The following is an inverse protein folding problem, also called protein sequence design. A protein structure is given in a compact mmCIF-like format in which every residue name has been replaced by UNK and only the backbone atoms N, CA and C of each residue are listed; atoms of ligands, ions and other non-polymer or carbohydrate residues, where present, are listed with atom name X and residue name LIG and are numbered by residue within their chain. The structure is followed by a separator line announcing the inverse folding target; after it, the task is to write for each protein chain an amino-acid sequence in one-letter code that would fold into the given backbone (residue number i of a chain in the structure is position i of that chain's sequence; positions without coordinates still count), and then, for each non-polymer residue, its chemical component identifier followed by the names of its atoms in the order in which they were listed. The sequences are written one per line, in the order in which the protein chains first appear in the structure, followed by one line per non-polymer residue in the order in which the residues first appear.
data_IF_767317918651
#
_entry.id   IF_767317918651
#
_cell.length_a   1.000
_cell.length_b   1.000
_cell.length_c   1.000
_cell.angle_alpha   90.00
_cell.angle_beta   90.00
_cell.angle_gamma   90.00
#
_symmetry.space_group_name_H-M   'P 1'
#
loop_
_entity.id
_entity.type
_entity.pdbx_description
1 polymer ?
#
# COMPACT_ATOMS: atom_id res chain seq x y z
N UNK A 1 6.55 -1.67 23.43
CA UNK A 1 7.07 -2.74 24.61
C UNK A 1 7.03 -2.05 26.26
N UNK A 2 7.26 -1.16 26.70
CA UNK A 2 6.90 -0.34 27.72
C UNK A 2 5.61 -0.74 28.75
N UNK A 3 4.45 -0.60 27.93
CA UNK A 3 2.70 -1.01 27.88
C UNK A 3 2.59 -2.50 28.21
N UNK A 4 3.36 -3.30 27.40
CA UNK A 4 3.55 -5.21 27.49
C UNK A 4 3.90 -5.44 28.80
N UNK A 5 5.07 -4.90 29.04
CA UNK A 5 6.24 -4.93 30.55
C UNK A 5 5.59 -4.30 31.59
N UNK A 6 4.75 -3.32 31.41
CA UNK A 6 3.87 -2.70 32.43
C UNK A 6 2.58 -3.86 32.86
N UNK A 7 1.88 -4.35 31.69
CA UNK A 7 0.87 -5.55 31.36
C UNK A 7 1.52 -6.74 32.35
N UNK A 8 2.20 -7.16 32.03
CA UNK A 8 3.41 -8.22 32.37
C UNK A 8 4.12 -8.28 33.38
N UNK A 9 3.80 -7.01 34.33
CA UNK A 9 4.88 -6.77 35.21
C UNK A 9 4.68 -7.66 36.92
N UNK A 10 4.82 -8.36 37.05
CA UNK A 10 4.67 -9.61 38.32
C UNK A 10 6.16 -9.84 38.42
N UNK A 11 6.01 -9.45 40.58
CA UNK A 11 7.50 -10.15 41.18
C UNK A 11 7.88 -11.28 40.25
N UNK A 12 9.21 -11.48 40.51
CA UNK A 12 9.85 -12.68 40.82
C UNK A 12 9.95 -13.43 41.69
N UNK A 13 10.74 -14.63 41.87
CA UNK A 13 10.37 -16.32 43.12
C UNK A 13 11.69 -15.51 43.70
N UNK A 14 12.88 -14.76 43.08
CA UNK A 14 14.18 -14.59 43.31
C UNK A 14 14.81 -12.88 43.72
N UNK A 15 13.51 -12.21 43.48
CA UNK A 15 13.72 -10.48 44.18
C UNK A 15 13.02 -10.20 45.51
N UNK A 16 13.66 -9.30 45.70
CA UNK A 16 13.14 -8.45 47.13
C UNK A 16 12.10 -7.18 46.46
N UNK A 17 11.16 -6.89 47.65
CA UNK A 17 10.54 -5.72 47.31
C UNK A 17 11.13 -4.70 46.77
N UNK A 18 12.33 -4.75 47.57
CA UNK A 18 13.05 -3.28 46.99
C UNK A 18 13.24 -2.78 45.53
N UNK A 19 14.14 -4.13 45.35
CA UNK A 19 14.22 -4.61 43.91
C UNK A 19 13.30 -4.59 42.50
N UNK A 20 11.89 -5.08 43.24
CA UNK A 20 10.74 -4.72 42.19
C UNK A 20 10.38 -3.40 42.34
N UNK A 21 10.50 -2.84 43.35
CA UNK A 21 9.96 -1.22 43.50
C UNK A 21 10.74 -0.32 42.52
N UNK A 22 12.05 -0.43 42.79
CA UNK A 22 13.27 -0.40 41.54
C UNK A 22 12.96 -0.56 39.95
N UNK A 23 12.37 -1.63 40.02
CA UNK A 23 12.10 -1.78 38.58
C UNK A 23 10.33 -0.92 37.95
N UNK A 24 9.56 -1.37 38.57
CA UNK A 24 8.25 -0.19 38.67
C UNK A 24 8.63 0.58 38.42
N UNK A 25 9.30 1.46 39.14
CA UNK A 25 9.69 3.31 38.99
C UNK A 25 10.64 3.42 37.67
N UNK A 26 11.78 2.51 37.40
CA UNK A 26 12.07 2.77 36.24
C UNK A 26 11.09 2.63 34.74
N UNK A 27 10.13 1.49 35.01
CA UNK A 27 9.19 1.22 33.51
C UNK A 27 8.04 2.40 33.73
N UNK A 28 7.30 2.97 35.18
CA UNK A 28 6.99 4.35 35.32
C UNK A 28 7.64 5.58 35.00
N UNK A 29 8.78 6.17 35.19
CA UNK A 29 10.03 6.95 34.50
C UNK A 29 9.97 6.88 33.14
N UNK A 30 10.18 5.79 32.36
CA UNK A 30 10.07 5.32 30.76
C UNK A 30 8.71 5.85 30.13
N UNK A 31 7.82 5.55 31.17
CA UNK A 31 6.44 5.96 30.33
C UNK A 31 5.74 7.37 30.36
N UNK A 32 6.62 8.15 31.55
CA UNK A 32 6.25 9.49 31.93
C UNK A 32 7.11 10.09 30.69
N UNK A 33 8.38 9.60 30.56
CA UNK A 33 9.36 10.23 29.41
C UNK A 33 8.60 9.93 27.97
N UNK A 34 7.78 9.23 27.87
CA UNK A 34 7.30 9.07 26.48
C UNK A 34 5.80 10.10 26.33
N UNK A 35 5.07 9.72 27.35
CA UNK A 35 4.24 11.26 27.54
C UNK A 35 4.76 12.44 27.36
N UNK A 36 5.42 13.12 27.62
CA UNK A 36 6.54 14.19 28.12
C UNK A 36 6.83 14.45 25.97
N UNK A 37 7.20 13.61 25.20
CA UNK A 37 7.38 13.64 24.34
C UNK A 37 6.48 13.88 23.16
N UNK A 38 6.34 15.03 22.74
CA UNK A 38 5.08 14.73 21.55
C UNK A 38 5.60 14.64 20.37
N UNK A 39 5.16 13.14 20.19
CA UNK A 39 5.61 12.78 18.71
C UNK A 39 5.90 13.87 17.11
N UNK A 40 4.79 14.86 17.34
CA UNK A 40 4.85 15.81 16.66
C UNK A 40 5.47 16.86 16.24
N UNK A 41 6.44 16.74 17.06
CA UNK A 41 7.62 17.42 17.36
C UNK A 41 9.17 17.14 16.89
N UNK A 42 9.11 15.90 16.45
CA UNK A 42 10.74 15.47 16.43
C UNK A 42 10.76 15.38 14.82
N UNK A 43 11.72 15.71 14.02
CA UNK A 43 12.61 15.82 13.10
C UNK A 43 12.39 14.44 12.49
N UNK A 44 12.25 13.67 11.16
CA UNK A 44 12.02 12.31 10.65
C UNK A 44 13.43 11.51 11.46
N UNK A 45 14.63 12.19 10.87
CA UNK A 45 16.00 11.51 11.11
C UNK A 45 16.21 11.26 12.65
N UNK A 46 15.56 12.00 13.95
CA UNK A 46 15.19 11.21 15.31
C UNK A 46 14.41 9.97 15.67
N UNK A 47 13.21 10.33 14.64
CA UNK A 47 12.83 9.24 14.63
C UNK A 47 13.17 8.33 14.25
N UNK A 48 13.47 7.88 12.92
CA UNK A 48 14.27 6.46 12.53
C UNK A 48 15.56 6.07 13.09
N UNK A 49 16.26 6.97 13.65
CA UNK A 49 17.21 6.78 14.73
C UNK A 49 16.58 5.98 16.07
N UNK A 50 15.81 6.52 17.04
CA UNK A 50 14.89 5.54 17.43
C UNK A 50 14.59 4.27 16.95
N UNK A 51 14.12 4.33 15.88
CA UNK A 51 13.58 3.14 15.71
C UNK A 51 14.70 2.01 15.57
N UNK A 52 15.74 2.80 14.91
CA UNK A 52 16.89 1.66 14.54
C UNK A 52 17.51 0.79 15.40
N UNK A 53 17.23 2.01 17.09
CA UNK A 53 17.97 1.36 18.36
C UNK A 53 16.61 0.12 18.75
N UNK A 54 15.81 0.79 18.71
CA UNK A 54 15.02 0.06 18.94
C UNK A 54 14.95 -1.67 18.26
N UNK A 55 15.19 -1.77 17.27
CA UNK A 55 14.87 -3.05 16.53
C UNK A 55 16.45 -3.63 16.78
N UNK A 56 18.07 -3.31 16.98
CA UNK A 56 18.79 -3.63 17.66
C UNK A 56 18.43 -3.93 19.53
N UNK A 57 18.07 -3.69 20.09
CA UNK A 57 17.61 -3.59 21.62
C UNK A 57 16.83 -5.11 21.63
N UNK A 58 15.79 -5.30 20.48
CA UNK A 58 14.87 -6.42 20.33
C UNK A 58 15.85 -7.58 19.88
N UNK A 59 16.49 -7.52 19.19
CA UNK A 59 17.52 -8.40 18.72
C UNK A 59 18.57 -8.84 19.53
N UNK A 60 18.78 -8.38 20.38
CA UNK A 60 19.82 -8.40 21.19
C UNK A 60 18.94 -9.52 22.78
N UNK A 61 17.69 -8.78 23.13
CA UNK A 61 17.10 -9.52 24.30
C UNK A 61 16.43 -11.17 23.56
N UNK A 62 16.64 -11.74 22.45
CA UNK A 62 16.50 -12.78 21.45
C UNK A 62 17.40 -13.83 21.78
N UNK A 63 18.96 -12.98 22.18
CA UNK A 63 20.32 -13.22 22.24
C UNK A 63 20.59 -14.39 23.33
N UNK A 64 20.29 -13.63 24.13
CA UNK A 64 20.27 -13.83 25.44
C UNK A 64 19.39 -14.72 26.53
N UNK A 65 17.82 -14.82 25.96
CA UNK A 65 17.25 -16.09 26.32
C UNK A 65 17.87 -17.75 25.78
N UNK A 66 18.33 -17.44 24.60
CA UNK A 66 19.11 -19.19 24.04
C UNK A 66 20.47 -18.96 24.88
N UNK A 67 21.02 -18.81 25.52
CA UNK A 67 22.27 -19.22 26.02
C UNK A 67 22.25 -19.03 27.88
N UNK A 68 20.86 -19.40 28.66
CA UNK A 68 20.91 -19.81 30.59
C UNK A 68 20.29 -20.87 29.92
N UNK A 69 20.66 -22.38 29.62
CA UNK A 69 20.20 -23.80 30.02
C UNK A 69 21.71 -23.83 30.49
N UNK A 70 22.42 -24.04 31.39
CA UNK A 70 22.87 -25.41 32.35
C UNK A 70 22.67 -25.78 33.71
N UNK A 71 22.03 -27.06 33.43
CA UNK A 71 21.47 -27.62 34.84
C UNK A 71 21.83 -27.92 35.39
N UNK A 72 20.96 -27.66 37.09
CA UNK A 72 21.55 -27.79 37.99
C UNK A 72 20.80 -29.38 38.12
N UNK A 73 21.60 -30.44 38.63
CA UNK A 73 21.49 -31.40 39.02
C UNK A 73 21.59 -31.64 40.53
N UNK A 74 20.50 -32.28 41.18
CA UNK A 74 20.52 -32.41 42.37
C UNK A 74 19.76 -34.22 42.17
N UNK A 75 20.42 -35.14 43.22
CA UNK A 75 20.04 -36.66 43.48
C UNK A 75 18.91 -36.92 44.03
N UNK A 76 17.92 -37.76 43.38
CA UNK A 76 17.05 -38.22 44.10
C UNK A 76 17.08 -39.36 44.90
N UNK A 77 17.02 -39.72 46.09
CA UNK A 77 17.06 -41.07 46.94
C UNK A 77 15.29 -41.49 47.08
N UNK A 78 15.17 -41.87 46.60
CA UNK A 78 13.55 -42.97 46.86
C UNK A 78 13.60 -44.25 48.10
N UNK A 79 12.35 -43.92 48.96
CA UNK A 79 12.41 -45.26 49.60
C UNK A 79 10.62 -45.36 49.87
N UNK A 80 9.73 -46.43 49.27
CA UNK A 80 8.53 -46.43 49.58
C UNK A 80 8.32 -46.88 51.30
N UNK A 81 6.91 -46.66 51.44
CA UNK A 81 6.07 -47.38 51.98
C UNK A 81 4.76 -46.65 52.20
N UNK A 82 3.34 -47.60 51.48
CA UNK A 82 2.25 -47.25 52.03
C UNK A 82 1.76 -47.52 53.33
N UNK A 83 1.00 -46.61 54.12
CA UNK A 83 -0.35 -47.44 54.25
C UNK A 83 -1.19 -46.33 55.06
N UNK A 84 -2.48 -46.66 54.77
CA UNK A 84 -3.76 -46.45 56.19
C UNK A 84 -4.08 -44.16 56.59
N UNK A 85 -5.02 -44.32 56.06
CA UNK A 85 -5.68 -43.08 56.81
C UNK A 85 -6.24 -43.81 58.00
N UNK A 86 -5.90 -43.00 59.37
CA UNK A 86 -6.86 -42.85 60.44
C UNK A 86 -6.95 -41.86 61.30
N UNK A 87 -7.90 -40.79 61.56
CA UNK A 87 -7.98 -40.07 62.59
C UNK A 87 -6.99 -40.12 63.54
N UNK A 88 -6.99 -38.76 64.28
CA UNK A 88 -6.81 -38.48 66.13
C UNK A 88 -6.50 -37.19 65.89
N UNK A 89 -6.70 -36.17 66.20
CA UNK A 89 -6.44 -34.68 67.25
C UNK A 89 -5.68 -33.67 66.94
N UNK A 90 -5.96 -32.03 66.86
CA UNK A 90 -5.17 -31.07 66.52
C UNK A 90 -4.44 -30.53 67.54
N UNK A 91 -3.17 -31.02 67.86
CA UNK A 91 -2.10 -30.41 68.56
C UNK A 91 -0.81 -29.54 68.45
N UNK A 92 -0.91 -28.64 67.67
CA UNK A 92 0.61 -27.76 67.85
C UNK A 92 0.44 -26.39 66.72
N UNK A 93 -0.65 -25.52 67.44
CA UNK A 93 -1.18 -24.13 66.61
C UNK A 93 -0.67 -23.25 67.45
N UNK A 94 -0.14 -23.44 68.79
CA UNK A 94 0.43 -22.33 69.64
C UNK A 94 1.43 -21.13 69.10
N UNK A 95 2.37 -21.31 68.03
CA UNK A 95 3.19 -20.44 67.87
C UNK A 95 3.43 -19.81 66.50
N UNK A 96 1.53 -19.66 66.41
CA UNK A 96 1.06 -18.22 64.91
C UNK A 96 0.65 -17.16 66.04
N UNK A 97 0.14 -17.32 67.73
CA UNK A 97 -0.47 -16.55 68.08
C UNK A 97 0.66 -15.59 68.80
N UNK A 98 1.71 -16.03 69.11
CA UNK A 98 2.86 -15.23 69.53
C UNK A 98 3.46 -14.18 68.47
N UNK A 99 3.17 -14.54 67.46
CA UNK A 99 3.87 -12.82 65.83
C UNK A 99 3.17 -11.92 66.63
N UNK A 100 1.69 -11.97 66.83
CA UNK A 100 1.02 -11.13 67.37
C UNK A 100 0.81 -10.07 68.42
N UNK A 101 1.54 -10.64 69.45
CA UNK A 101 1.37 -10.56 71.24
C UNK A 101 2.65 -9.20 70.88
N UNK A 102 4.01 -9.32 69.96
CA UNK A 102 5.14 -9.33 71.04
C UNK A 102 5.58 -7.99 69.82
N UNK A 103 4.73 -7.26 68.87
CA UNK A 103 4.11 -5.59 68.32
C UNK A 103 4.07 -5.09 68.72
N UNK A 104 3.45 -4.68 70.21
CA UNK A 104 2.76 -3.83 70.92
C UNK A 104 4.06 -3.53 72.32
N UNK A 105 4.77 -3.09 71.63
CA UNK A 105 5.95 -2.24 72.41
C UNK A 105 5.50 -0.61 72.20
N UNK A 106 5.22 -0.40 73.87
CA UNK A 106 5.19 1.14 73.82
C UNK A 106 5.38 2.22 73.18
N UNK A 107 4.96 2.63 71.98
CA UNK A 107 4.56 4.08 71.51
C UNK A 107 3.30 4.56 72.39
N UNK A 108 3.46 5.71 73.23
CA UNK A 108 2.25 6.63 73.79
C UNK A 108 1.95 7.45 72.38
N UNK A 109 1.03 6.59 71.53
CA UNK A 109 -0.11 7.04 70.73
C UNK A 109 -1.17 7.41 71.20
N UNK A 110 -1.83 7.93 71.75
CA UNK A 110 -3.21 9.01 71.51
C UNK A 110 -4.23 8.09 71.63
N UNK A 111 -4.83 7.27 72.74
CA UNK A 111 -5.25 6.03 72.25
C UNK A 111 -6.99 7.18 72.07
N UNK A 112 -7.46 7.39 70.87
CA UNK A 112 -8.89 7.59 70.68
C UNK A 112 -10.03 6.66 71.34
N UNK A 113 -10.11 6.55 72.32
CA UNK A 113 -11.21 5.92 72.68
C UNK A 113 -12.64 6.59 72.26
N UNK A 114 -12.62 5.86 70.67
CA UNK A 114 -14.12 6.32 70.22
C UNK A 114 -14.64 5.43 71.14
N UNK A 115 -16.41 5.97 71.27
CA UNK A 115 -17.14 5.32 71.97
C UNK A 115 -17.97 4.53 70.68
N UNK A 116 -18.62 2.71 71.02
CA UNK A 116 -19.48 2.25 70.63
C UNK A 116 -19.86 2.95 69.57
N UNK A 117 -21.15 3.81 70.38
CA UNK A 117 -21.79 4.97 69.12
C UNK A 117 -21.32 5.50 67.90
N UNK A 118 -20.10 5.91 68.39
CA UNK A 118 -19.20 6.64 67.07
C UNK A 118 -18.67 5.48 66.10
N UNK A 119 -17.79 4.55 66.28
CA UNK A 119 -17.90 3.16 66.02
C UNK A 119 -19.03 2.99 64.50
N UNK A 120 -19.93 2.43 65.49
CA UNK A 120 -20.84 1.82 64.79
C UNK A 120 -22.02 2.93 63.63
N UNK A 121 -21.74 3.99 63.62
CA UNK A 121 -22.04 5.17 62.91
C UNK A 121 -21.34 5.41 61.77
N UNK A 122 -19.86 5.42 62.20
CA UNK A 122 -19.10 5.71 60.95
C UNK A 122 -19.14 3.89 60.36
N UNK A 123 -19.36 2.71 60.53
CA UNK A 123 -19.60 1.38 59.82
C UNK A 123 -20.95 1.67 59.08
N UNK A 124 -21.88 1.85 59.72
CA UNK A 124 -23.14 2.46 58.70
C UNK A 124 -23.04 3.28 57.49
N UNK A 125 -22.35 4.16 58.00
CA UNK A 125 -22.09 5.14 56.60
C UNK A 125 -21.08 4.28 55.50
N UNK A 126 -19.87 3.78 56.27
CA UNK A 126 -19.40 3.08 55.05
C UNK A 126 -20.35 2.30 54.42
N UNK A 127 -20.90 1.75 55.10
CA UNK A 127 -21.96 0.41 54.54
C UNK A 127 -22.45 1.25 53.82
N UNK A 128 -23.55 2.06 53.90
CA UNK A 128 -24.42 2.83 52.48
C UNK A 128 -23.60 3.93 51.79
N UNK A 129 -22.47 4.18 51.64
CA UNK A 129 -20.98 4.51 50.53
C UNK A 129 -21.00 3.07 49.69
N UNK A 130 -20.77 1.69 50.67
CA UNK A 130 -20.33 0.70 49.47
C UNK A 130 -21.45 0.10 48.47
N UNK A 131 -22.80 0.40 49.40
CA UNK A 131 -23.33 -0.03 48.35
C UNK A 131 -23.77 0.87 47.46
N UNK A 132 -23.70 2.22 47.56
CA UNK A 132 -23.56 3.28 46.64
C UNK A 132 -22.66 3.07 45.37
N UNK A 133 -21.92 2.13 45.80
CA UNK A 133 -20.25 1.69 44.83
C UNK A 133 -20.82 1.44 44.10
N UNK A 134 -21.67 -0.03 44.83
CA UNK A 134 -21.83 -1.33 44.51
C UNK A 134 -23.14 -0.98 42.99
N UNK A 135 -23.81 -0.31 43.66
CA UNK A 135 -25.18 0.49 42.14
C UNK A 135 -24.53 0.99 41.33
N UNK A 136 -23.34 2.06 41.17
CA UNK A 136 -22.57 2.90 40.56
C UNK A 136 -22.15 1.30 39.27
N UNK A 137 -20.95 0.54 40.17
CA UNK A 137 -20.57 -0.39 39.43
C UNK A 137 -21.48 -1.30 38.20
N UNK A 138 -22.80 -1.82 39.09
CA UNK A 138 -23.84 -2.27 38.63
C UNK A 138 -23.87 -1.21 36.48
N UNK A 139 -24.34 -0.54 37.05
CA UNK A 139 -24.48 0.87 36.08
C UNK A 139 -22.96 1.07 34.86
N UNK A 140 -21.92 0.99 35.22
CA UNK A 140 -20.68 0.89 34.81
C UNK A 140 -20.82 -0.42 33.77
N UNK A 141 -20.88 -1.63 34.33
CA UNK A 141 -21.30 -2.96 33.40
C UNK A 141 -21.98 -2.42 32.53
N UNK A 142 -23.22 -1.89 32.42
CA UNK A 142 -24.15 -2.04 31.19
C UNK A 142 -23.69 -0.92 30.40
N UNK A 143 -23.19 -0.03 30.66
CA UNK A 143 -22.72 1.57 29.93
C UNK A 143 -21.30 0.37 28.75
N UNK A 144 -20.42 -0.77 29.98
CA UNK A 144 -19.10 -1.05 29.29
C UNK A 144 -19.99 -1.87 27.98
N UNK A 145 -20.92 -2.97 28.22
CA UNK A 145 -21.67 -4.01 27.22
C UNK A 145 -22.25 -3.02 26.38
N UNK A 146 -23.05 -2.08 26.28
CA UNK A 146 -23.59 -0.89 25.24
C UNK A 146 -22.30 -0.79 24.33
N UNK A 147 -21.09 -0.24 24.96
CA UNK A 147 -20.24 0.54 24.18
C UNK A 147 -19.72 -0.93 23.22
N UNK A 148 -19.29 -1.76 23.73
CA UNK A 148 -18.89 -2.97 23.00
C UNK A 148 -19.65 -3.21 21.90
N UNK A 149 -20.90 -3.09 21.91
CA UNK A 149 -22.09 -3.45 20.83
C UNK A 149 -22.18 -2.65 19.56
N UNK A 150 -21.67 -1.47 20.25
CA UNK A 150 -21.30 -0.36 19.43
C UNK A 150 -20.24 -0.19 18.27
N UNK A 151 -19.14 -0.64 19.60
CA UNK A 151 -17.90 -0.30 18.94
C UNK A 151 -17.80 -1.91 18.03
N UNK A 152 -18.48 -3.14 17.88
CA UNK A 152 -18.82 -3.96 17.28
C UNK A 152 -19.55 -3.65 15.51
N UNK A 153 -20.99 -2.76 15.79
CA UNK A 153 -21.68 -2.19 14.84
C UNK A 153 -20.12 -1.27 13.89
N UNK A 154 -19.91 -0.49 14.36
CA UNK A 154 -19.05 0.47 14.20
C UNK A 154 -17.56 -0.66 13.18
N UNK A 155 -17.36 -1.42 13.72
CA UNK A 155 -16.10 -2.13 13.14
C UNK A 155 -16.56 -2.87 12.11
N UNK A 156 -18.07 -3.72 11.74
CA UNK A 156 -18.74 -3.79 10.94
C UNK A 156 -19.24 -2.66 9.44
N UNK A 157 -19.28 -1.31 10.32
CA UNK A 157 -19.94 -0.58 9.16
C UNK A 157 -18.45 -0.17 8.08
N UNK A 158 -16.83 0.00 8.89
CA UNK A 158 -15.73 0.31 8.39
C UNK A 158 -15.32 -0.66 7.53
N UNK A 159 -15.73 -2.52 7.98
CA UNK A 159 -14.98 -2.92 6.97
C UNK A 159 -16.01 -2.98 5.45
N UNK A 160 -17.47 -2.78 5.44
CA UNK A 160 -17.77 -2.32 4.27
C UNK A 160 -17.27 -1.26 3.35
N UNK A 161 -16.95 0.06 4.50
CA UNK A 161 -16.38 1.32 3.93
C UNK A 161 -14.91 0.54 3.00
N UNK A 162 -13.96 -0.21 4.05
CA UNK A 162 -12.90 -0.57 3.04
C UNK A 162 -13.41 -1.36 1.96
N UNK A 163 -14.38 -2.09 1.79
CA UNK A 163 -14.34 -3.16 0.97
C UNK A 163 -14.74 -2.03 -0.42
N UNK A 164 -16.14 -1.28 0.07
CA UNK A 164 -15.77 -0.17 -1.15
C UNK A 164 -14.90 0.90 -1.61
N UNK A 165 -13.84 1.08 -0.91
CA UNK A 165 -12.59 1.89 -1.18
C UNK A 165 -11.89 0.97 -1.96
N UNK A 166 -11.73 -0.48 -1.45
CA UNK A 166 -10.79 -1.31 -2.39
C UNK A 166 -11.38 -1.33 -4.34
N UNK A 167 -12.92 -1.75 -3.84
CA UNK A 167 -13.98 -1.68 -5.71
C UNK A 167 -13.93 -0.34 -6.26
N UNK A 168 -13.82 0.71 -5.42
CA UNK A 168 -13.50 2.06 -6.21
C UNK A 168 -11.93 2.08 -6.83
N UNK A 169 -10.83 2.06 -6.20
CA UNK A 169 -9.51 2.03 -6.46
C UNK A 169 -9.02 0.76 -7.61
N UNK A 170 -10.00 -0.09 -7.63
CA UNK A 170 -9.98 -1.05 -8.84
C UNK A 170 -10.28 -0.34 -10.04
N UNK A 171 -11.34 0.20 -10.05
CA UNK A 171 -12.56 0.82 -10.92
C UNK A 171 -11.53 2.04 -11.27
N UNK A 172 -11.03 2.92 -10.79
CA UNK A 172 -9.38 3.68 -10.62
C UNK A 172 -8.91 3.01 -11.68
N UNK A 173 -7.90 1.91 -11.41
CA UNK A 173 -7.05 1.38 -11.99
C UNK A 173 -7.25 0.91 -13.58
N UNK A 174 -9.46 0.73 -13.90
CA UNK A 174 -9.35 0.63 -14.95
C UNK A 174 -9.09 1.55 -15.75
N UNK A 175 -10.12 2.84 -15.36
CA UNK A 175 -9.89 3.80 -16.38
C UNK A 175 -8.88 4.36 -16.51
N UNK A 176 -7.82 4.84 -15.41
CA UNK A 176 -6.50 5.06 -15.96
C UNK A 176 -6.04 4.63 -17.17
N UNK A 177 -6.29 3.11 -16.95
CA UNK A 177 -5.55 2.36 -18.59
C UNK A 177 -6.32 2.76 -19.38
N UNK A 178 -7.79 3.01 -19.40
CA UNK A 178 -8.60 3.38 -20.62
C UNK A 178 -8.38 4.62 -20.53
N UNK A 179 -8.02 5.50 -20.04
CA UNK A 179 -7.24 7.11 -20.49
C UNK A 179 -5.73 7.15 -21.21
N UNK A 180 -5.07 6.27 -20.77
CA UNK A 180 -4.02 5.91 -21.46
C UNK A 180 -3.94 5.27 -23.08
N UNK A 181 -4.88 4.34 -22.96
CA UNK A 181 -5.31 3.41 -24.42
C UNK A 181 -5.70 4.70 -25.39
N UNK A 182 -7.06 5.42 -24.52
CA UNK A 182 -7.58 6.74 -25.54
C UNK A 182 -6.46 7.80 -26.22
N UNK A 183 -5.19 8.21 -25.20
CA UNK A 183 -4.16 8.88 -25.41
C UNK A 183 -3.49 8.46 -26.15
N UNK A 184 -2.84 7.22 -26.45
CA UNK A 184 -2.20 6.76 -27.32
C UNK A 184 -3.14 6.49 -28.53
N UNK A 185 -4.16 6.27 -28.70
CA UNK A 185 -5.11 6.24 -29.86
C UNK A 185 -5.51 7.95 -30.71
N UNK A 186 -5.62 8.53 -29.61
CA UNK A 186 -5.55 10.47 -29.89
C UNK A 186 -3.82 11.06 -30.63
N UNK A 187 -2.78 10.22 -30.07
CA UNK A 187 -1.69 10.87 -30.46
C UNK A 187 -1.41 10.14 -31.97
N UNK A 188 -1.80 9.30 -31.85
CA UNK A 188 -1.69 8.61 -33.77
C UNK A 188 -2.97 9.00 -34.92
N UNK A 189 -3.78 9.17 -34.04
CA UNK A 189 -4.86 10.12 -34.63
C UNK A 189 -4.06 11.26 -35.10
N UNK A 190 -3.78 12.10 -34.65
CA UNK A 190 -3.06 13.32 -34.78
C UNK A 190 -2.27 13.23 -36.03
N UNK A 191 -1.23 11.98 -35.45
CA UNK A 191 0.27 11.88 -36.43
C UNK A 191 -0.26 11.44 -38.11
N UNK A 192 -1.40 10.97 -38.05
CA UNK A 192 -1.86 10.78 -39.36
C UNK A 192 -2.75 11.40 -39.79
N UNK A 193 -3.11 12.26 -39.06
CA UNK A 193 -3.93 13.74 -40.06
C UNK A 193 -2.32 14.94 -40.31
N UNK A 194 -1.41 14.88 -39.59
CA UNK A 194 -0.60 15.69 -40.43
C UNK A 194 -0.02 15.68 -41.26
N UNK A 195 0.40 13.99 -41.27
CA UNK A 195 1.12 12.97 -42.69
C UNK A 195 0.02 13.26 -43.64
N UNK A 196 -1.10 13.22 -43.74
CA UNK A 196 -2.64 12.78 -44.68
C UNK A 196 -2.49 14.73 -45.41
N UNK A 197 -2.07 16.04 -44.28
CA UNK A 197 -1.80 17.50 -44.65
C UNK A 197 -1.19 17.35 -45.75
N UNK A 198 0.52 16.72 -45.25
CA UNK A 198 1.74 16.57 -46.16
C UNK A 198 1.27 16.34 -47.32
N UNK A 199 1.13 15.17 -47.68
CA UNK A 199 0.56 14.35 -48.62
C UNK A 199 -0.40 15.25 -49.47
N UNK A 200 -1.19 15.71 -49.00
CA UNK A 200 -2.27 16.97 -49.53
C UNK A 200 -1.44 18.01 -50.63
N UNK A 201 -0.34 18.57 -50.13
CA UNK A 201 0.19 19.51 -50.55
C UNK A 201 1.33 19.00 -51.61
N UNK A 202 1.75 17.43 -51.36
CA UNK A 202 2.68 17.09 -52.64
C UNK A 202 1.73 17.04 -53.50
N UNK A 203 0.43 16.30 -53.73
CA UNK A 203 -0.39 15.56 -54.39
C UNK A 203 -0.90 17.14 -55.56
N UNK A 204 -1.08 18.79 -54.70
CA UNK A 204 -1.40 19.52 -55.26
C UNK A 204 -0.21 20.34 -56.33
N UNK A 205 1.01 20.17 -55.14
CA UNK A 205 2.33 20.52 -56.10
C UNK A 205 2.41 19.66 -57.36
N UNK A 206 2.32 18.45 -57.62
CA UNK A 206 2.74 17.42 -58.58
C UNK A 206 1.58 17.37 -59.40
N UNK A 207 0.17 17.70 -59.17
CA UNK A 207 -1.06 18.64 -60.07
C UNK A 207 -0.55 19.33 -60.47
N UNK A 208 0.06 20.55 -59.90
CA UNK A 208 0.26 21.86 -61.01
C UNK A 208 1.77 21.75 -61.60
N UNK A 209 2.42 20.69 -61.89
CA UNK A 209 3.31 20.23 -62.33
C UNK A 209 3.35 19.53 -64.06
N UNK A 210 2.12 19.08 -63.23
CA UNK A 210 1.49 17.78 -64.55
C UNK A 210 0.82 18.72 -65.45
N UNK A 211 0.02 19.59 -64.60
CA UNK A 211 -0.66 20.52 -65.66
C UNK A 211 0.19 21.83 -66.45
N UNK A 212 1.69 21.83 -65.78
CA UNK A 212 2.72 22.58 -67.07
C UNK A 212 3.33 21.72 -68.02
N UNK A 213 3.64 20.45 -67.41
CA UNK A 213 3.66 18.97 -68.60
C UNK A 213 2.78 19.08 -69.64
N UNK A 214 1.38 18.80 -69.43
CA UNK A 214 0.80 18.79 -70.19
C UNK A 214 0.32 19.66 -70.99
N UNK A 215 0.28 20.75 -70.56
CA UNK A 215 0.67 22.27 -71.52
C UNK A 215 2.01 22.52 -72.36
N UNK A 216 3.07 21.90 -71.64
CA UNK A 216 3.61 21.33 -72.60
C UNK A 216 4.08 20.61 -73.74
N UNK A 217 3.35 19.23 -73.60
CA UNK A 217 2.98 18.28 -74.65
C UNK A 217 2.27 18.73 -75.91
N UNK A 218 0.97 19.60 -75.45
CA UNK A 218 0.39 20.34 -76.51
C UNK A 218 0.43 21.18 -77.41
N UNK A 219 1.81 22.16 -76.96
CA UNK A 219 2.38 22.70 -77.86
C UNK A 219 3.50 21.97 -78.40
N UNK A 220 4.09 21.01 -77.95
CA UNK A 220 5.02 19.93 -78.54
C UNK A 220 4.30 19.06 -79.57
N UNK A 221 3.39 18.92 -79.78
CA UNK A 221 2.02 17.97 -80.69
C UNK A 221 1.66 19.20 -81.85
N UNK A 222 1.40 20.06 -80.91
CA UNK A 222 0.84 21.17 -82.14
C UNK A 222 2.24 21.72 -83.17
N UNK A 223 3.45 21.60 -82.72
CA UNK A 223 4.51 21.90 -83.29
C UNK A 223 5.15 20.72 -84.13
N UNK A 224 4.68 19.42 -83.86
CA UNK A 224 4.85 18.54 -84.77
C UNK A 224 3.68 18.74 -85.47
N UNK A 225 2.78 18.04 -85.29
CA UNK A 225 1.09 18.62 -86.73
C UNK A 225 1.19 19.73 -87.20
N UNK A 226 2.57 20.51 -87.53
CA UNK A 226 2.67 21.37 -87.72
C UNK A 226 4.00 21.41 -89.37
N UNK A 227 4.24 20.56 -88.92
CA UNK A 227 5.96 20.11 -89.78
C UNK A 227 5.32 19.57 -90.87
N UNK A 228 5.39 20.50 -91.98
CA UNK A 228 4.72 19.92 -93.19
C UNK A 228 6.09 18.98 -93.29
N UNK A 229 4.74 17.74 -94.30
CA UNK A 229 5.58 16.74 -94.73
C UNK A 229 6.37 17.58 -95.42
N UNK A 230 8.06 16.59 -95.42
CA UNK A 230 9.23 16.81 -95.79
C UNK A 230 9.46 16.74 -96.92
N UNK A 231 8.22 16.66 -98.35
CA UNK A 231 8.46 15.94 -99.46
C UNK A 231 7.89 17.21 -100.24
N UNK A 232 7.31 18.38 -99.99
CA UNK A 232 7.21 19.37 -100.68
C UNK A 232 8.48 20.51 -100.70
N UNK A 233 9.11 19.83 -101.53
CA UNK A 233 10.39 20.94 -101.34
C UNK A 233 10.37 22.13 -102.51
N UNK A 234 9.44 21.97 -103.34
CA UNK A 234 9.15 23.37 -104.08
C UNK A 234 9.07 24.57 -103.24
N UNK A 235 9.40 25.53 -103.88
CA UNK A 235 10.30 26.73 -103.67
C UNK A 235 11.54 26.61 -103.34
N UNK A 236 12.47 25.99 -102.39
CA UNK A 236 13.89 26.35 -102.57
C UNK A 236 14.89 25.80 -104.09
N UNK A 237 14.57 26.48 -105.16
CA UNK A 237 14.90 25.90 -106.37
C UNK A 237 14.38 24.78 -106.64
N UNK A 238 13.72 24.00 -106.18
CA UNK A 238 13.30 22.28 -107.24
C UNK A 238 12.14 22.48 -107.88
N UNK A 239 11.78 22.41 -108.97
CA UNK A 239 10.79 22.02 -109.64
C UNK A 239 9.52 20.96 -108.94
N UNK A 240 8.55 21.79 -108.95
CA UNK A 240 7.24 20.77 -108.58
C UNK A 240 6.86 19.75 -109.07
N UNK A 241 7.94 18.90 -108.27
CA UNK A 241 7.35 17.03 -108.99
C UNK A 241 5.87 16.48 -108.47
N UNK A 242 5.39 16.96 -109.96
CA UNK A 242 3.89 16.13 -110.08
C UNK A 242 3.51 14.60 -109.55
N UNK A 243 4.74 13.94 -109.45
CA UNK A 243 4.36 12.54 -108.97
C UNK A 243 5.57 12.14 -107.78
N UNK A 244 5.45 12.82 -106.54
CA UNK A 244 6.07 12.19 -105.30
C UNK A 244 4.85 10.86 -104.97
N UNK A 245 5.11 9.65 -105.14
CA UNK A 245 4.40 8.85 -104.65
C UNK A 245 4.88 8.46 -103.07
N UNK A 246 3.43 8.99 -102.52
CA UNK A 246 3.38 9.42 -100.84
C UNK A 246 3.88 7.76 -100.14
N UNK A 247 4.80 8.02 -100.03
CA UNK A 247 5.68 6.31 -99.16
C UNK A 247 4.36 6.49 -98.00
N UNK A 248 3.51 5.55 -98.28
CA UNK A 248 2.59 5.22 -96.77
C UNK A 248 3.72 4.90 -95.82
N UNK A 249 3.79 6.03 -94.81
CA UNK A 249 4.97 5.80 -93.21
C UNK A 249 5.10 4.70 -93.30
N UNK A 250 6.65 4.46 -93.79
CA UNK A 250 7.36 3.12 -93.13
C UNK A 250 7.80 3.14 -91.55
N UNK A 251 6.35 3.86 -91.21
CA UNK A 251 6.46 3.32 -89.26
C UNK A 251 5.85 1.71 -89.38
N UNK A 252 6.49 0.67 -89.75
CA UNK A 252 6.20 -0.52 -89.29
C UNK A 252 5.55 -0.42 -87.74
N UNK A 253 4.09 -1.52 -87.80
CA UNK A 253 3.43 -0.94 -86.56
C UNK A 253 4.15 -1.22 -85.47
N UNK A 254 4.37 -0.65 -84.43
CA UNK A 254 5.04 -1.26 -83.20
C UNK A 254 4.66 -2.74 -83.09
N UNK A 255 4.94 -3.87 -82.90
CA UNK A 255 4.45 -5.06 -82.36
C UNK A 255 4.21 -4.98 -81.72
N UNK A 256 3.29 -4.48 -80.67
CA UNK A 256 3.05 -4.48 -79.54
C UNK A 256 3.36 -5.91 -78.78
N UNK A 257 4.25 -5.72 -77.85
CA UNK A 257 4.32 -7.30 -77.41
C UNK A 257 3.21 -7.88 -76.16
N UNK A 258 2.28 -8.66 -77.26
CA UNK A 258 1.29 -9.32 -75.77
C UNK A 258 1.60 -9.54 -74.92
N UNK A 259 2.05 -8.42 -73.78
CA UNK A 259 2.46 -8.85 -72.52
C UNK A 259 1.40 -9.72 -71.79
N UNK A 260 1.38 -10.95 -71.93
CA UNK A 260 -0.09 -11.88 -70.83
C UNK A 260 0.59 -12.06 -69.76
N UNK A 261 0.17 -11.82 -68.68
CA UNK A 261 0.62 -12.18 -67.25
C UNK A 261 1.26 -13.93 -67.11
N UNK A 262 2.06 -14.20 -66.98
CA UNK A 262 2.87 -15.33 -66.69
C UNK A 262 2.02 -16.05 -65.90
N UNK A 263 0.96 -15.46 -65.08
CA UNK A 263 0.38 -16.54 -63.86
C UNK A 263 -1.22 -16.86 -64.26
N UNK A 264 -1.68 -15.63 -65.03
CA UNK A 264 -3.05 -16.23 -65.56
C UNK A 264 -3.22 -15.91 -67.09
N UNK A 265 -2.34 -15.75 -68.06
CA UNK A 265 -2.65 -15.97 -69.42
C UNK A 265 -3.40 -14.95 -70.28
N UNK A 266 -4.01 -14.26 -69.76
CA UNK A 266 -4.81 -13.04 -70.03
C UNK A 266 -4.04 -11.57 -70.30
N UNK A 267 -4.63 -11.32 -71.71
CA UNK A 267 -4.36 -9.96 -72.62
C UNK A 267 -4.52 -8.69 -71.74
#
# INVERSE_FOLDING_TARGET
MLVHEYELFVMHDNECISDMFSRFTTIINSLKNLEAKDLSTLPLEQLLGSLMTHETTMKNHENVEVKKKKSIAFKASKEDSETTWSDSDPSSSEEIAHIAYMAIEDEEENEVNFTFNELHNAYEKLYDEYETVCLKNKTLKKNVISISNELENLKGENSKFLNEIESLKDKNSFYMNEIDILNVSSKLSNDFMEENEKLKIEIDALKKSFSTFSNSSTKLDNLLGLQRCVFDKAGLGFEEMKNVNHFKNLFVKKNEPRICCNYCGRL
#
